data_IF_134330231582
#
_entry.id   IF_134330231582
#
_cell.length_a   1.000
_cell.length_b   1.000
_cell.length_c   1.000
_cell.angle_alpha   90.00
_cell.angle_beta   90.00
_cell.angle_gamma   90.00
#
_symmetry.space_group_name_H-M   'P 1'
#
loop_
_entity.id
_entity.type
_entity.pdbx_description
1 polymer ?
#
# COMPACT_ATOMS: atom_id res chain seq x y z
N UNK A 1 -1.18 6.37 -9.80
CA UNK A 1 -2.00 6.89 -8.85
C UNK A 1 -3.05 8.72 -8.88
N UNK A 2 -3.84 8.83 -8.61
CA UNK A 2 -4.52 9.91 -8.89
C UNK A 2 -3.81 11.42 -7.95
N UNK A 3 -3.08 11.83 -8.63
CA UNK A 3 -2.42 12.79 -7.44
C UNK A 3 -2.06 14.14 -8.96
N UNK A 4 -2.60 15.53 -8.19
CA UNK A 4 -2.08 16.29 -9.21
C UNK A 4 -1.05 17.49 -8.97
N UNK A 5 0.26 17.51 -9.25
CA UNK A 5 0.94 17.45 -8.86
C UNK A 5 1.29 19.22 -8.67
N UNK A 6 0.22 19.90 -9.49
CA UNK A 6 0.41 21.28 -9.28
C UNK A 6 -0.03 21.64 -7.79
N UNK A 7 -1.40 20.87 -7.53
CA UNK A 7 -1.94 21.04 -6.13
C UNK A 7 -0.93 20.05 -4.66
N UNK A 8 -0.35 19.50 -5.24
CA UNK A 8 0.90 18.50 -4.46
C UNK A 8 2.14 19.79 -3.93
N UNK A 9 2.00 20.82 -4.87
CA UNK A 9 3.18 21.97 -5.03
C UNK A 9 4.37 21.33 -4.22
N UNK A 10 5.25 20.55 -4.84
CA UNK A 10 6.30 19.86 -4.10
C UNK A 10 6.36 19.29 -2.47
N UNK A 11 5.47 19.10 -1.73
CA UNK A 11 5.12 18.89 -0.64
C UNK A 11 5.75 17.82 -0.16
N UNK A 12 6.22 17.50 1.41
CA UNK A 12 6.81 16.38 1.43
C UNK A 12 6.19 15.59 2.31
N UNK A 13 4.76 16.09 2.97
CA UNK A 13 3.91 14.82 4.00
C UNK A 13 2.44 15.14 3.79
N UNK A 14 1.62 14.68 4.47
CA UNK A 14 0.26 15.46 4.25
C UNK A 14 -0.10 16.91 4.65
N UNK A 15 -0.66 17.56 4.27
CA UNK A 15 -1.03 19.05 4.83
C UNK A 15 -1.89 18.80 6.33
N UNK A 16 -1.49 19.22 7.18
CA UNK A 16 -2.13 19.55 8.41
C UNK A 16 -1.19 20.09 9.45
N UNK A 17 -2.01 19.75 10.51
CA UNK A 17 -1.58 20.39 11.74
C UNK A 17 -0.02 19.83 12.31
N UNK A 18 0.65 18.48 12.14
CA UNK A 18 1.67 17.95 12.11
C UNK A 18 2.40 18.45 10.67
N UNK A 19 1.99 18.68 9.83
CA UNK A 19 2.77 19.50 8.50
C UNK A 19 3.30 20.97 8.95
N UNK A 20 2.59 21.61 9.41
CA UNK A 20 2.60 23.35 9.45
C UNK A 20 3.59 23.39 11.20
N UNK A 21 3.23 22.22 11.78
CA UNK A 21 4.36 22.15 13.32
C UNK A 21 5.92 21.84 13.14
N UNK A 22 6.12 20.84 11.66
CA UNK A 22 7.25 20.88 11.50
C UNK A 22 8.05 21.32 10.76
N UNK A 23 7.43 22.10 10.24
CA UNK A 23 8.02 23.65 9.14
C UNK A 23 7.54 22.69 8.20
N UNK A 24 6.87 21.96 7.85
CA UNK A 24 7.39 20.91 6.48
C UNK A 24 5.94 21.44 5.47
N UNK A 25 6.32 21.43 4.15
CA UNK A 25 5.16 21.55 2.94
C UNK A 25 4.47 20.71 2.73
N UNK A 26 2.97 20.48 2.80
CA UNK A 26 1.47 19.70 2.96
C UNK A 26 1.43 19.55 1.74
N UNK A 27 0.83 18.28 1.30
CA UNK A 27 0.37 17.83 0.84
C UNK A 27 -1.44 17.79 0.65
N UNK A 28 -2.19 18.50 0.23
CA UNK A 28 -3.57 18.22 0.22
C UNK A 28 -4.36 17.60 -0.22
N UNK A 29 -5.29 16.51 1.02
CA UNK A 29 -6.36 15.78 0.19
C UNK A 29 -6.71 16.00 -1.15
N UNK A 30 -6.99 17.27 -1.48
CA UNK A 30 -7.48 17.91 -3.07
C UNK A 30 -6.65 17.59 -4.00
N UNK A 31 -5.82 17.22 -4.16
CA UNK A 31 -4.81 17.24 -4.79
C UNK A 31 -4.60 15.68 -5.39
N UNK A 32 -5.34 14.57 -4.58
CA UNK A 32 -5.79 13.29 -4.87
C UNK A 32 -7.04 13.14 -5.66
N UNK A 33 -8.11 14.26 -4.71
CA UNK A 33 -9.65 14.18 -5.08
C UNK A 33 -9.96 14.41 -6.20
N UNK A 34 -9.49 15.98 -6.60
CA UNK A 34 -9.72 16.02 -7.71
C UNK A 34 -9.22 15.65 -9.03
N UNK A 35 -8.00 15.08 -9.19
CA UNK A 35 -7.76 13.91 -10.03
C UNK A 35 -9.05 12.69 -9.92
N UNK A 36 -8.98 12.28 -8.96
CA UNK A 36 -9.64 11.27 -8.73
C UNK A 36 -11.18 11.47 -9.40
N UNK A 37 -11.91 12.57 -8.62
CA UNK A 37 -13.05 12.90 -9.37
C UNK A 37 -13.02 13.66 -10.95
N UNK A 38 -12.20 13.83 -11.77
CA UNK A 38 -11.84 14.02 -13.04
C UNK A 38 -12.04 12.72 -13.81
N UNK A 39 -11.17 11.83 -13.26
CA UNK A 39 -10.89 10.72 -14.02
C UNK A 39 -12.05 9.52 -13.91
N UNK A 40 -13.00 9.59 -12.32
CA UNK A 40 -14.14 9.31 -12.29
C UNK A 40 -15.79 9.86 -13.74
N UNK A 41 -15.45 10.79 -13.69
CA UNK A 41 -16.18 11.79 -14.69
C UNK A 41 -16.16 11.26 -16.18
N UNK A 42 -14.97 10.83 -16.21
CA UNK A 42 -14.28 10.48 -17.85
C UNK A 42 -14.64 8.88 -17.92
N UNK A 43 -14.35 8.30 -16.50
CA UNK A 43 -14.63 6.71 -16.88
C UNK A 43 -16.30 6.66 -17.06
N UNK A 44 -16.77 7.20 -16.51
CA UNK A 44 -18.69 7.70 -16.63
C UNK A 44 -19.09 8.04 -18.06
N UNK A 45 -18.11 8.79 -18.56
CA UNK A 45 -18.28 9.26 -20.23
C UNK A 45 -18.61 8.18 -20.96
N UNK A 46 -16.98 8.00 -20.27
CA UNK A 46 -16.51 6.62 -21.72
C UNK A 46 -16.67 5.47 -21.76
N UNK A 47 -17.79 4.66 -20.65
CA UNK A 47 -17.66 3.34 -20.43
C UNK A 47 -16.73 2.82 -20.31
N UNK A 48 -15.56 2.74 -20.05
CA UNK A 48 -14.46 2.11 -20.13
C UNK A 48 -14.00 1.82 -19.28
N UNK A 49 -13.08 1.14 -18.64
CA UNK A 49 -12.40 0.01 -17.86
C UNK A 49 -11.19 0.71 -17.04
N UNK A 50 -11.64 0.81 -15.86
CA UNK A 50 -10.26 1.35 -15.35
C UNK A 50 -9.65 1.20 -13.64
N UNK A 51 -8.32 1.30 -13.65
CA UNK A 51 -7.84 1.29 -12.56
C UNK A 51 -7.14 1.66 -11.79
N UNK A 52 -7.12 2.21 -10.76
CA UNK A 52 -6.83 3.40 -9.66
C UNK A 52 -5.32 2.31 -8.73
N UNK A 53 -4.44 2.00 -8.77
CA UNK A 53 -3.41 1.46 -8.23
C UNK A 53 -3.26 2.33 -6.42
N UNK A 54 -3.74 3.79 -5.88
CA UNK A 54 -3.29 4.01 -4.96
C UNK A 54 -4.86 4.73 -4.56
N UNK A 55 -5.24 5.10 -3.48
CA UNK A 55 -5.70 6.29 -2.93
C UNK A 55 -5.48 6.29 -1.66
N UNK A 56 -5.18 7.10 -0.95
CA UNK A 56 -4.67 7.45 0.85
C UNK A 56 -5.70 8.48 1.54
N UNK A 57 -6.71 8.48 1.15
CA UNK A 57 -7.50 9.73 1.89
C UNK A 57 -8.81 9.05 2.12
N UNK A 58 -9.83 9.35 2.98
CA UNK A 58 -11.19 9.14 3.30
C UNK A 58 -12.12 9.81 2.20
N UNK A 59 -11.81 11.08 1.28
CA UNK A 59 -12.82 11.52 0.71
C UNK A 59 -12.79 10.39 -0.64
N UNK A 60 -11.56 10.14 -1.05
CA UNK A 60 -11.59 9.03 -2.21
C UNK A 60 -11.90 7.83 -2.37
N UNK A 61 -11.87 7.43 -0.59
CA UNK A 61 -13.11 6.11 -0.41
C UNK A 61 -14.43 6.43 -0.66
N UNK A 62 -15.14 7.05 -0.66
CA UNK A 62 -16.52 7.62 -0.57
C UNK A 62 -16.86 7.74 -1.97
N UNK A 63 -15.56 8.68 -3.07
CA UNK A 63 -15.80 8.88 -4.09
C UNK A 63 -15.89 7.09 -5.03
N UNK A 64 -14.89 6.79 -5.02
CA UNK A 64 -14.80 4.92 -5.52
C UNK A 64 -16.13 4.23 -4.76
N UNK A 65 -16.18 4.41 -3.49
CA UNK A 65 -17.74 3.61 -3.55
C UNK A 65 -19.01 4.27 -4.03
N UNK A 66 -18.98 5.16 -4.31
CA UNK A 66 -20.31 6.35 -4.77
C UNK A 66 -20.24 5.75 -6.66
N UNK A 67 -19.08 5.59 -7.06
CA UNK A 67 -18.44 5.36 -8.31
C UNK A 67 -19.19 3.83 -8.89
N UNK A 68 -18.74 2.85 -7.93
CA UNK A 68 -19.09 1.68 -8.04
C UNK A 68 -20.70 1.15 -7.62
N UNK A 69 -21.37 2.36 -6.62
CA UNK A 69 -22.50 2.17 -6.77
C UNK A 69 -23.27 2.36 -8.21
N UNK A 70 -23.06 3.27 -8.75
CA UNK A 70 -23.42 3.89 -9.85
C UNK A 70 -22.98 2.72 -11.07
N UNK A 71 -22.43 1.36 -10.83
CA UNK A 71 -21.95 0.47 -11.49
C UNK A 71 -20.50 0.70 -12.77
N UNK A 72 -19.89 2.05 -12.31
CA UNK A 72 -19.02 1.97 -13.35
C UNK A 72 -17.82 0.93 -12.81
N UNK A 73 -17.05 0.58 -14.12
CA UNK A 73 -16.00 -0.50 -14.18
C UNK A 73 -14.68 -0.19 -13.58
N UNK A 74 -14.95 0.10 -12.37
CA UNK A 74 -13.89 0.51 -11.63
C UNK A 74 -12.97 -0.57 -10.61
N UNK A 75 -11.80 -0.26 -10.42
CA UNK A 75 -11.12 -0.87 -9.37
C UNK A 75 -10.01 -0.16 -8.74
N UNK A 76 -9.98 -0.59 -7.35
CA UNK A 76 -8.95 0.72 -6.57
C UNK A 76 -7.68 -0.66 -5.71
N UNK A 77 -6.61 0.20 -5.49
CA UNK A 77 -6.04 -0.51 -4.65
C UNK A 77 -5.62 0.71 -3.33
N UNK A 78 -4.95 -0.25 -2.58
CA UNK A 78 -4.43 0.79 -1.44
C UNK A 78 -2.61 0.39 -1.00
N UNK A 79 -1.82 1.52 -0.33
CA UNK A 79 -0.77 0.46 -0.02
C UNK A 79 -0.73 0.54 1.49
N UNK A 80 -0.32 -0.49 1.79
CA UNK A 80 -0.15 -1.20 2.76
C UNK A 80 0.18 -0.17 4.13
N UNK A 81 1.60 0.32 3.62
CA UNK A 81 2.08 1.77 4.59
C UNK A 81 0.68 2.39 4.92
N UNK A 82 -0.32 2.88 4.01
CA UNK A 82 -1.63 3.75 4.61
C UNK A 82 -2.63 3.21 5.88
N UNK A 83 -2.40 1.57 5.52
CA UNK A 83 -3.04 0.96 6.05
C UNK A 83 -2.44 0.72 8.16
N UNK A 84 -1.09 0.89 8.26
CA UNK A 84 -0.09 0.72 9.10
C UNK A 84 0.06 2.25 10.05
N UNK A 85 0.48 2.73 8.89
CA UNK A 85 0.93 4.17 9.53
C UNK A 85 0.34 5.54 9.36
N UNK A 86 0.46 6.63 10.20
CA UNK A 86 -0.05 7.97 9.67
C UNK A 86 0.95 8.70 9.86
N UNK A 87 0.46 9.92 9.17
CA UNK A 87 1.15 11.38 9.34
C UNK A 87 2.38 11.51 11.00
N UNK A 88 1.47 11.04 12.21
CA UNK A 88 1.95 10.98 12.87
C UNK A 88 3.72 10.45 12.94
N UNK A 89 3.71 9.24 12.25
CA UNK A 89 5.08 8.33 12.38
C UNK A 89 6.49 9.82 11.40
N UNK A 90 5.85 10.59 11.19
CA UNK A 90 6.91 11.79 10.56
C UNK A 90 7.46 12.45 11.64
N UNK A 91 6.94 12.50 12.61
CA UNK A 91 7.59 13.65 13.57
C UNK A 91 8.55 13.29 14.35
N UNK A 92 9.49 12.22 13.82
CA UNK A 92 10.56 12.38 14.18
C UNK A 92 11.69 12.72 12.55
N UNK A 93 10.79 12.95 11.95
CA UNK A 93 11.71 13.13 10.32
C UNK A 93 12.74 12.17 9.89
N UNK A 94 11.79 10.65 10.11
CA UNK A 94 12.28 9.60 9.72
C UNK A 94 12.15 9.35 8.25
N UNK A 95 13.00 9.28 7.08
CA UNK A 95 12.72 9.54 6.19
C UNK A 95 12.51 8.61 4.99
N UNK A 96 12.10 6.85 5.84
CA UNK A 96 12.02 5.73 5.32
C UNK A 96 10.41 6.03 5.67
N UNK A 97 9.72 7.22 6.41
CA UNK A 97 8.47 6.67 6.27
C UNK A 97 7.82 8.42 4.96
N UNK A 98 8.83 8.56 4.96
CA UNK A 98 8.32 9.32 3.11
C UNK A 98 7.96 9.08 2.12
N UNK A 99 6.92 8.49 1.18
CA UNK A 99 5.72 8.37 0.70
C UNK A 99 5.04 8.87 -0.11
N UNK A 100 4.76 8.90 -1.67
CA UNK A 100 3.94 9.51 -2.34
C UNK A 100 2.69 7.94 -2.79
N UNK A 101 1.80 8.31 -2.60
CA UNK A 101 0.75 9.01 -1.81
C UNK A 101 0.99 9.52 -0.45
N UNK A 102 1.68 10.60 0.18
CA UNK A 102 1.72 10.72 1.68
C UNK A 102 0.93 9.67 2.88
N UNK A 103 1.57 9.35 3.91
CA UNK A 103 0.67 8.60 5.25
C UNK A 103 -0.53 9.93 5.60
N UNK A 104 -1.36 9.57 5.60
CA UNK A 104 -2.30 10.94 6.14
C UNK A 104 -3.03 10.68 7.70
N UNK A 105 -4.50 10.85 8.15
CA UNK A 105 -4.39 11.21 9.07
C UNK A 105 -4.94 10.00 9.76
N UNK A 106 -5.11 9.70 11.05
CA UNK A 106 -5.81 8.39 11.49
C UNK A 106 -7.63 8.11 11.33
N UNK A 107 -8.40 8.89 10.74
CA UNK A 107 -8.96 9.18 10.00
C UNK A 107 -9.17 8.75 9.01
N UNK A 108 -8.05 8.98 7.28
CA UNK A 108 -7.81 8.35 6.77
C UNK A 108 -8.03 7.05 6.42
N UNK A 109 -7.03 6.79 7.60
CA UNK A 109 -5.90 4.98 8.09
C UNK A 109 -7.37 4.44 7.84
N UNK A 110 -8.64 4.47 8.84
CA UNK A 110 -9.08 3.98 9.25
C UNK A 110 -10.15 4.21 8.66
N UNK A 111 -10.71 5.03 7.48
CA UNK A 111 -11.81 4.83 6.08
C UNK A 111 -11.18 4.20 5.53
N UNK A 112 -9.76 3.57 4.85
CA UNK A 112 -9.22 2.85 4.28
C UNK A 112 -9.01 1.74 4.51
N UNK A 113 -8.82 1.43 6.06
CA UNK A 113 -9.37 -0.37 6.63
C UNK A 113 -10.83 -0.64 6.27
N UNK A 114 -11.61 0.40 6.18
CA UNK A 114 -13.28 -0.07 6.02
C UNK A 114 -13.39 -0.51 5.14
N UNK A 115 -12.94 0.56 4.25
CA UNK A 115 -13.11 0.58 2.72
C UNK A 115 -12.69 -1.10 1.94
N UNK A 116 -11.50 -1.81 2.55
CA UNK A 116 -10.80 -2.57 2.11
C UNK A 116 -12.08 -4.07 2.89
N UNK A 117 -12.14 -3.60 4.49
CA UNK A 117 -12.98 -4.77 4.43
C UNK A 117 -14.51 -4.50 3.52
N UNK A 118 -15.32 -3.64 3.61
CA UNK A 118 -16.14 -3.45 2.64
C UNK A 118 -16.01 -4.16 1.38
N UNK A 119 -15.42 -3.67 0.87
CA UNK A 119 -14.95 -4.19 -0.82
C UNK A 119 -14.83 -3.27 -1.54
N UNK A 120 -14.87 -1.87 -0.87
CA UNK A 120 -14.83 -0.38 -1.85
C UNK A 120 -13.43 -0.44 -2.73
N UNK A 121 -12.31 -1.09 -1.55
CA UNK A 121 -11.06 -1.60 -1.91
C UNK A 121 -10.73 -2.95 -1.97
N UNK A 122 -10.08 -2.80 -3.16
CA UNK A 122 -10.42 -4.56 -4.30
C UNK A 122 -9.16 -5.26 -3.73
N UNK A 123 -7.58 -4.42 -3.58
CA UNK A 123 -6.51 -5.15 -3.06
C UNK A 123 -5.74 -4.15 -2.48
N UNK A 124 -4.67 -5.00 -1.71
CA UNK A 124 -3.81 -4.16 -1.15
C UNK A 124 -2.28 -4.13 -2.59
N UNK A 125 -1.29 -3.37 -2.16
CA UNK A 125 -0.21 -3.24 -2.56
C UNK A 125 1.12 -2.67 -1.80
N UNK A 126 1.98 -3.91 -1.84
CA UNK A 126 3.37 -3.46 -0.92
C UNK A 126 3.84 -2.28 -1.14
N UNK A 127 3.91 -1.03 -1.87
CA UNK A 127 4.20 0.03 -2.49
C UNK A 127 5.56 -0.32 -2.57
N UNK A 128 6.42 -1.13 -2.75
CA UNK A 128 7.74 -1.75 -2.66
C UNK A 128 8.67 -0.42 -3.77
N UNK A 129 9.02 0.15 -3.15
CA UNK A 129 10.10 0.90 -3.60
C UNK A 129 11.72 1.37 -3.46
N UNK A 130 12.47 0.49 -3.74
CA UNK A 130 14.02 0.21 -3.44
C UNK A 130 14.42 1.84 -3.63
N UNK A 131 15.43 2.14 -2.48
CA UNK A 131 16.12 3.65 -3.15
C UNK A 131 17.31 3.47 -2.90
N UNK A 132 18.07 4.55 -3.10
CA UNK A 132 19.85 4.38 -2.60
C UNK A 132 20.33 4.75 -1.56
N UNK A 133 20.69 4.21 -0.58
CA UNK A 133 21.08 4.99 0.59
C UNK A 133 21.65 6.50 0.44
N UNK A 134 22.56 6.56 -0.62
CA UNK A 134 23.07 8.35 -1.02
C UNK A 134 21.57 9.21 -1.30
N UNK A 135 20.57 8.55 -1.78
CA UNK A 135 20.02 9.49 -1.91
C UNK A 135 18.39 9.27 -0.74
N UNK A 136 18.38 8.41 0.25
CA UNK A 136 17.48 8.03 0.91
C UNK A 136 18.14 8.87 2.47
N UNK A 137 19.22 8.80 3.37
CA UNK A 137 20.07 8.66 4.09
C UNK A 137 20.33 10.85 4.08
N UNK A 138 19.42 11.23 3.52
CA UNK A 138 19.71 12.79 3.66
C UNK A 138 18.58 13.64 4.62
N UNK A 139 18.78 14.77 4.54
CA UNK A 139 17.37 15.95 5.59
C UNK A 139 16.23 15.20 4.97
N UNK A 140 15.02 15.61 5.94
CA UNK A 140 14.04 14.51 5.29
C UNK A 140 13.72 15.50 4.05
N UNK A 141 13.50 16.89 3.83
CA UNK A 141 13.13 17.24 2.41
C UNK A 141 13.78 17.22 1.71
N UNK A 142 15.21 16.89 1.43
CA UNK A 142 16.22 16.11 0.38
C UNK A 142 16.13 14.66 0.12
N UNK A 143 15.51 13.91 0.82
CA UNK A 143 14.96 12.58 0.65
C UNK A 143 14.30 12.11 -0.18
N UNK A 144 15.04 11.06 -1.01
CA UNK A 144 13.73 10.58 -2.34
C UNK A 144 12.68 10.06 -1.62
N UNK A 145 11.55 10.41 -1.79
CA UNK A 145 10.47 9.12 -1.84
C UNK A 145 10.60 7.96 -1.85
N UNK A 146 9.83 6.56 -1.15
CA UNK A 146 10.20 5.73 -1.38
C UNK A 146 10.44 4.66 0.05
N UNK A 147 10.13 3.51 0.14
CA UNK A 147 10.27 2.77 1.47
C UNK A 147 9.70 0.85 0.37
N UNK A 148 10.68 0.11 1.10
CA UNK A 148 10.43 -1.06 0.75
C UNK A 148 9.10 -2.11 1.16
N UNK A 149 9.08 -2.94 1.20
CA UNK A 149 7.96 -3.08 1.74
C UNK A 149 7.09 -5.04 1.28
N UNK A 150 8.03 -5.04 0.42
CA UNK A 150 7.46 -6.26 -0.68
C UNK A 150 7.45 -7.34 0.96
N UNK A 151 8.46 -7.86 1.57
CA UNK A 151 9.24 -8.46 2.56
C UNK A 151 8.09 -8.63 3.53
N UNK A 152 7.94 -7.47 4.23
CA UNK A 152 6.53 -7.25 5.36
C UNK A 152 5.43 -7.60 4.88
N UNK A 153 4.84 -7.37 3.63
CA UNK A 153 3.97 -7.31 3.26
C UNK A 153 2.71 -8.13 4.15
N UNK A 154 3.12 -9.63 3.97
CA UNK A 154 2.06 -10.63 4.39
C UNK A 154 2.12 -10.67 6.42
N UNK A 155 3.07 -10.31 6.56
CA UNK A 155 3.37 -10.38 8.14
C UNK A 155 2.84 -9.48 8.99
N UNK A 156 3.13 -8.24 8.72
CA UNK A 156 2.59 -6.50 9.01
C UNK A 156 1.07 -6.74 9.15
N UNK A 157 0.53 -7.37 7.76
CA UNK A 157 -1.12 -7.02 7.69
C UNK A 157 -1.59 -7.85 8.78
N UNK A 158 -1.10 -9.15 9.28
CA UNK A 158 -1.43 -9.63 10.23
C UNK A 158 -1.44 -9.37 11.38
N UNK A 159 -0.93 -8.47 12.05
CA UNK A 159 -1.27 -7.48 12.61
C UNK A 159 -2.97 -6.57 13.17
N UNK A 160 -3.19 -6.50 12.03
CA UNK A 160 -4.92 -5.61 11.63
C UNK A 160 -5.73 -6.64 11.15
N UNK A 161 -5.63 -7.63 10.28
CA UNK A 161 -6.49 -8.39 9.70
C UNK A 161 -6.49 -9.94 9.84
N UNK A 162 -8.20 -10.82 10.43
CA UNK A 162 -7.77 -12.12 10.06
C UNK A 162 -7.11 -12.97 9.26
N UNK A 163 -6.42 -13.73 9.04
CA UNK A 163 -5.33 -14.12 8.26
C UNK A 163 -6.01 -14.36 6.50
N UNK A 164 -7.61 -15.01 6.69
CA UNK A 164 -8.60 -15.26 5.81
C UNK A 164 -8.41 -13.99 4.92
N UNK A 165 -8.46 -13.01 5.30
CA UNK A 165 -8.92 -11.79 5.08
C UNK A 165 -7.42 -11.08 4.23
N UNK A 166 -6.03 -11.37 4.96
CA UNK A 166 -4.86 -11.03 4.53
C UNK A 166 -4.75 -11.63 3.37
N UNK A 167 -4.81 -13.06 3.25
CA UNK A 167 -4.96 -13.80 2.15
C UNK A 167 -5.52 -13.20 0.45
N UNK A 168 -6.89 -13.00 1.20
CA UNK A 168 -7.67 -12.53 0.03
C UNK A 168 -7.23 -11.36 -0.37
N UNK A 169 -6.72 -10.49 0.80
CA UNK A 169 -6.19 -8.94 0.34
C UNK A 169 -4.99 -8.92 -0.82
N UNK A 170 -4.26 -9.90 -0.78
CA UNK A 170 -2.97 -10.50 -1.31
C UNK A 170 -3.08 -10.89 -2.41
N UNK A 171 -4.17 -11.48 -2.91
CA UNK A 171 -4.61 -12.65 -3.84
C UNK A 171 -6.14 -12.03 -5.00
N UNK A 172 -7.02 -11.34 -4.30
CA UNK A 172 -7.81 -11.15 -5.21
C UNK A 172 -7.90 -10.14 -6.06
N UNK A 173 -6.87 -8.95 -5.90
CA UNK A 173 -6.92 -8.53 -7.49
C UNK A 173 -6.02 -8.99 -8.47
N UNK A 174 -5.75 -10.03 -8.43
CA UNK A 174 -5.43 -10.99 -9.60
C UNK A 174 -6.47 -10.80 -10.73
N UNK A 175 -7.60 -11.05 -10.24
CA UNK A 175 -9.01 -11.32 -11.47
C UNK A 175 -8.98 -10.10 -12.46
N UNK A 176 -8.73 -8.44 -11.80
CA UNK A 176 -8.77 -7.66 -12.78
C UNK A 176 -7.66 -7.26 -13.64
N UNK A 177 -6.40 -8.21 -13.31
CA UNK A 177 -5.98 -7.93 -14.35
C UNK A 177 -5.78 -9.31 -14.97
N UNK A 178 -6.85 -10.47 -15.32
CA UNK A 178 -7.09 -11.68 -15.89
C UNK A 178 -5.73 -12.41 -15.85
N UNK A 179 -5.26 -12.36 -14.52
CA UNK A 179 -4.72 -13.39 -13.92
C UNK A 179 -5.26 -14.36 -13.23
N UNK A 180 -5.26 -15.54 -13.86
CA UNK A 180 -5.80 -16.78 -13.29
C UNK A 180 -5.35 -17.56 -12.79
N UNK A 181 -5.83 -17.99 -11.26
CA UNK A 181 -5.46 -18.48 -10.46
C UNK A 181 -5.27 -20.00 -10.63
N UNK A 182 -4.22 -20.27 -10.53
CA UNK A 182 -3.98 -22.30 -10.51
C UNK A 182 -4.64 -22.85 -9.41
N UNK A 183 -5.90 -23.63 -9.98
CA UNK A 183 -6.39 -24.39 -8.71
C UNK A 183 -5.31 -25.20 -7.80
N UNK A 184 -5.76 -25.20 -6.71
CA UNK A 184 -5.08 -26.17 -5.83
C UNK A 184 -5.30 -27.69 -6.19
N UNK A 185 -5.11 -28.42 -7.13
CA UNK A 185 -5.94 -29.68 -7.62
C UNK A 185 -4.72 -30.66 -8.05
N UNK A 186 -4.48 -31.75 -8.04
CA UNK A 186 -4.15 -32.93 -8.42
C UNK A 186 -3.81 -32.87 -9.80
N UNK A 187 -2.41 -32.82 -10.43
CA UNK A 187 -2.23 -32.27 -11.95
C UNK A 187 -2.21 -30.64 -12.16
N UNK A 188 -2.47 -30.04 -11.47
CA UNK A 188 -2.53 -28.55 -11.58
C UNK A 188 -1.00 -28.18 -11.27
N UNK A 189 -0.70 -26.96 -12.70
CA UNK A 189 0.73 -26.56 -12.21
C UNK A 189 0.76 -25.93 -11.16
N UNK A 190 1.81 -26.08 -10.39
CA UNK A 190 2.14 -25.24 -9.04
C UNK A 190 2.80 -24.07 -8.56
N UNK A 191 2.23 -23.30 -8.02
CA UNK A 191 1.99 -21.44 -7.54
C UNK A 191 1.51 -21.24 -6.42
N UNK A 192 2.67 -21.89 -5.31
CA UNK A 192 2.32 -21.95 -3.49
C UNK A 192 3.29 -20.97 -2.94
N UNK A 193 2.61 -20.18 -2.05
CA UNK A 193 3.44 -19.69 -1.34
C UNK A 193 3.22 -20.61 0.30
N UNK A 194 4.51 -20.81 1.07
CA UNK A 194 4.17 -21.28 2.15
C UNK A 194 4.85 -20.33 3.17
N UNK A 195 4.00 -20.31 4.34
CA UNK A 195 4.17 -19.59 5.51
C UNK A 195 3.52 -20.14 6.46
N UNK A 196 4.12 -19.72 7.79
CA UNK A 196 3.40 -20.20 8.95
C UNK A 196 3.09 -19.00 9.50
N UNK A 197 1.61 -18.84 10.01
CA UNK A 197 0.44 -17.76 10.36
C UNK A 197 0.92 -17.72 11.95
N UNK A 198 1.64 -18.59 13.03
CA UNK A 198 1.69 -18.76 14.45
C UNK A 198 2.70 -17.87 14.46
N UNK A 199 3.34 -17.66 15.57
CA UNK A 199 4.61 -17.20 16.26
C UNK A 199 4.50 -15.37 16.25
N UNK A 200 5.21 -14.64 16.77
CA UNK A 200 5.56 -13.25 16.95
C UNK A 200 6.80 -12.77 17.08
N UNK A 201 7.21 -11.98 16.13
CA UNK A 201 8.64 -11.38 16.10
C UNK A 201 8.63 -9.98 16.19
N UNK A 202 9.96 -9.15 15.64
CA UNK A 202 10.01 -8.12 15.53
C UNK A 202 10.50 -8.08 14.46
N UNK A 203 9.81 -7.35 12.96
CA UNK A 203 10.79 -7.00 11.89
C UNK A 203 12.10 -6.19 11.49
N UNK A 204 12.91 -6.70 11.49
CA UNK A 204 14.70 -6.72 11.47
C UNK A 204 14.97 -6.34 9.84
N UNK A 205 16.43 -6.08 9.90
CA UNK A 205 17.12 -5.93 8.37
C UNK A 205 17.64 -7.29 7.88
N UNK A 206 17.47 -8.55 8.70
CA UNK A 206 18.03 -10.13 8.45
C UNK A 206 16.65 -10.33 7.56
N UNK A 207 15.52 -9.87 8.08
CA UNK A 207 13.99 -10.06 6.74
C UNK A 207 14.32 -9.46 5.37
N UNK A 208 14.88 -8.75 5.33
CA UNK A 208 15.11 -7.81 3.94
C UNK A 208 15.82 -8.74 2.72
N UNK A 209 15.50 -8.87 1.65
CA UNK A 209 16.22 -9.70 0.97
C UNK A 209 16.60 -8.70 -0.11
N UNK A 210 15.65 -7.65 -0.42
CA UNK A 210 16.11 -6.62 -1.20
C UNK A 210 17.36 -5.42 -1.00
N UNK A 211 18.47 -5.40 -1.76
CA UNK A 211 19.56 -4.68 -1.75
C UNK A 211 19.54 -3.52 -1.15
N UNK A 212 18.49 -2.33 -1.32
CA UNK A 212 18.15 -1.75 -0.81
C UNK A 212 17.37 -1.90 0.78
N UNK A 213 17.70 -1.24 1.56
CA UNK A 213 17.48 -1.35 2.91
C UNK A 213 16.42 -0.28 3.50
N UNK A 214 15.75 0.77 3.01
CA UNK A 214 14.88 2.10 3.44
C UNK A 214 13.67 1.31 3.45
N UNK A 215 13.59 0.56 4.75
CA UNK A 215 12.16 0.14 4.92
C UNK A 215 11.52 0.74 6.56
N UNK A 216 9.98 1.04 6.55
CA UNK A 216 9.44 1.86 7.61
C UNK A 216 9.39 0.92 8.51
N UNK A 217 9.03 -0.63 8.04
CA UNK A 217 8.35 -1.41 9.00
C UNK A 217 9.80 -1.67 9.98
N UNK A 218 11.23 -1.56 9.83
CA UNK A 218 12.03 -2.11 10.63
C UNK A 218 11.41 -1.85 12.18
N UNK A 219 11.60 -2.63 13.09
CA UNK A 219 11.27 -2.25 14.79
C UNK A 219 9.25 -2.65 14.57
N UNK A 220 8.44 -2.89 13.72
CA UNK A 220 7.35 -3.09 13.63
C UNK A 220 7.31 -4.68 14.57
N UNK A 221 6.51 -5.02 15.42
CA UNK A 221 5.89 -6.06 15.66
C UNK A 221 5.24 -6.78 14.29
N UNK A 222 5.45 -8.10 13.99
CA UNK A 222 4.80 -9.20 12.67
C UNK A 222 4.36 -10.10 13.84
N UNK A 223 3.41 -11.09 12.68
CA UNK A 223 2.90 -12.38 13.30
C UNK A 223 3.09 -13.33 11.96
N UNK A 224 3.59 -14.78 12.45
CA UNK A 224 3.67 -15.51 11.62
C UNK A 224 5.53 -15.39 10.43
N UNK A 225 5.44 -16.03 9.71
CA UNK A 225 6.47 -16.28 8.77
C UNK A 225 6.32 -17.04 7.37
N UNK A 226 6.90 -16.19 6.35
CA UNK A 226 7.49 -16.88 5.17
C UNK A 226 8.42 -18.12 4.86
N UNK A 227 8.21 -18.90 4.47
CA UNK A 227 9.03 -20.07 4.31
C UNK A 227 9.69 -20.14 3.32
N UNK A 228 8.63 -19.56 1.90
CA UNK A 228 8.85 -19.37 0.86
C UNK A 228 8.00 -19.69 -0.75
N UNK A 229 8.63 -19.81 -1.88
CA UNK A 229 7.43 -20.16 -2.53
C UNK A 229 7.79 -21.09 -3.67
N UNK A 230 6.59 -22.03 -4.26
CA UNK A 230 6.90 -22.90 -5.20
C UNK A 230 6.34 -22.26 -6.57
N UNK A 231 7.18 -22.25 -7.53
CA UNK A 231 6.32 -21.75 -8.97
C UNK A 231 7.14 -22.69 -10.03
N UNK A 232 5.80 -23.88 -10.44
CA UNK A 232 6.49 -24.85 -11.27
C UNK A 232 7.62 -25.62 -10.80
N UNK A 233 8.32 -26.07 -11.30
CA UNK A 233 9.33 -26.64 -11.22
C UNK A 233 10.86 -25.87 -10.27
N UNK A 234 10.61 -24.67 -9.86
CA UNK A 234 11.11 -23.83 -9.38
C UNK A 234 10.48 -24.36 -7.43
N UNK A 235 11.74 -23.44 -6.86
CA UNK A 235 10.97 -23.53 -5.06
C UNK A 235 12.09 -22.83 -4.79
N UNK A 236 11.82 -22.11 -3.86
CA UNK A 236 12.93 -21.27 -2.97
C UNK A 236 12.37 -20.98 -1.85
N UNK A 237 13.26 -21.30 -0.42
CA UNK A 237 13.12 -21.18 0.62
C UNK A 237 13.51 -20.10 1.09
N UNK A 238 13.20 -19.43 2.21
CA UNK A 238 13.86 -18.67 2.94
C UNK A 238 14.77 -19.42 3.88
N UNK A 239 15.98 -18.81 4.23
CA UNK A 239 16.95 -19.61 5.27
C UNK A 239 17.04 -19.08 6.57
#
# INVERSE_FOLDING_TARGET
YPMDDSLGNKGHMNEGLISTNLGLKGIPNVAETATLARDLQLLEYTKGKMHIPFISCATSVELIRAAKKKGLNLSCGVGIPHLIYTEENLLEFNSDFKIVPPLRTSIDQRALREGLLDGTIDMVSSMHQPVNPELKNLEFVNAQDGSIGLEAAFVVLQNYFPLEKVISFLTRGKARFNIINTPFELGSKVDLSLFNPGGSSVFSKEHIHSTSKNCMYIGTPIKGSVYGCIRGSHFQLNS
#
